data_IF_826217347959
#
_entry.id   IF_826217347959
#
_cell.length_a   1.000
_cell.length_b   1.000
_cell.length_c   1.000
_cell.angle_alpha   90.00
_cell.angle_beta   90.00
_cell.angle_gamma   90.00
#
_symmetry.space_group_name_H-M   'P 1'
#
loop_
_entity.id
_entity.type
_entity.pdbx_description
1 polymer ?
#
# COMPACT_ATOMS: atom_id res chain seq x y z
N UNK A 1 -113.67 -55.19 -37.62
CA UNK A 1 -112.96 -53.62 -37.34
C UNK A 1 -112.44 -53.23 -36.02
N UNK A 2 -111.50 -54.37 -35.61
CA UNK A 2 -110.52 -54.54 -34.38
C UNK A 2 -109.10 -54.27 -34.44
N UNK A 3 -108.49 -53.36 -35.22
CA UNK A 3 -106.84 -53.82 -35.53
C UNK A 3 -106.37 -51.90 -35.97
N UNK A 4 -107.00 -50.87 -35.85
CA UNK A 4 -106.78 -49.61 -36.10
C UNK A 4 -106.45 -48.92 -35.17
N UNK A 5 -106.70 -49.47 -33.59
CA UNK A 5 -106.53 -48.85 -32.36
C UNK A 5 -105.54 -48.87 -31.53
N UNK A 6 -104.99 -50.11 -32.16
CA UNK A 6 -103.98 -50.76 -31.72
C UNK A 6 -102.03 -49.94 -32.16
N UNK A 7 -102.35 -49.52 -33.60
CA UNK A 7 -101.22 -49.18 -33.64
C UNK A 7 -101.04 -47.27 -33.17
N UNK A 8 -101.62 -46.98 -32.81
CA UNK A 8 -101.72 -44.94 -32.10
C UNK A 8 -101.34 -45.45 -30.55
N UNK A 9 -101.97 -46.39 -30.04
CA UNK A 9 -101.35 -46.66 -28.74
C UNK A 9 -99.76 -47.16 -28.64
N UNK A 10 -99.20 -48.28 -29.70
CA UNK A 10 -97.92 -48.52 -29.80
C UNK A 10 -97.03 -47.63 -29.99
N UNK A 11 -97.40 -46.49 -30.76
CA UNK A 11 -97.06 -45.67 -31.51
C UNK A 11 -96.45 -44.28 -29.93
N UNK A 12 -97.34 -44.27 -29.42
CA UNK A 12 -97.48 -43.33 -27.99
C UNK A 12 -96.73 -43.71 -26.64
N UNK A 13 -96.90 -45.40 -27.33
CA UNK A 13 -96.09 -46.04 -26.07
C UNK A 13 -94.10 -45.72 -26.48
N UNK A 14 -93.77 -45.67 -27.78
CA UNK A 14 -92.58 -45.70 -28.18
C UNK A 14 -92.13 -44.39 -28.14
N UNK A 15 -92.89 -43.36 -28.54
CA UNK A 15 -92.85 -42.08 -27.55
C UNK A 15 -92.44 -41.38 -26.83
N UNK A 16 -93.40 -42.36 -25.87
CA UNK A 16 -93.25 -41.68 -24.49
C UNK A 16 -91.44 -42.31 -23.52
N UNK A 17 -91.22 -43.94 -24.47
CA UNK A 17 -90.17 -44.56 -24.13
C UNK A 17 -88.68 -43.56 -24.73
N UNK A 18 -89.00 -42.78 -26.05
CA UNK A 18 -87.79 -42.20 -26.39
C UNK A 18 -87.23 -40.84 -25.42
N UNK A 19 -88.38 -40.48 -24.68
CA UNK A 19 -88.19 -39.46 -23.78
C UNK A 19 -87.51 -40.04 -22.24
N UNK A 20 -87.79 -41.11 -22.32
CA UNK A 20 -86.75 -41.80 -20.60
C UNK A 20 -85.58 -41.84 -20.57
N UNK A 21 -84.57 -41.08 -21.50
CA UNK A 21 -83.24 -41.12 -21.58
C UNK A 21 -82.39 -39.88 -21.08
N UNK A 22 -82.42 -39.47 -20.15
CA UNK A 22 -81.76 -37.93 -19.82
C UNK A 22 -81.63 -38.36 -18.05
N UNK A 23 -80.86 -39.06 -17.77
CA UNK A 23 -80.51 -39.06 -16.11
C UNK A 23 -79.01 -39.01 -15.81
N UNK A 24 -78.54 -37.80 -15.83
CA UNK A 24 -77.22 -37.47 -15.24
C UNK A 24 -76.92 -38.17 -14.47
N UNK A 25 -75.66 -39.39 -14.18
CA UNK A 25 -75.16 -39.84 -13.14
C UNK A 25 -74.30 -38.57 -12.47
N UNK A 26 -74.96 -37.45 -11.91
CA UNK A 26 -74.12 -36.72 -10.72
C UNK A 26 -73.78 -37.68 -9.02
N UNK A 27 -72.22 -38.11 -9.21
CA UNK A 27 -72.35 -38.65 -8.07
C UNK A 27 -72.17 -37.83 -7.10
N UNK A 28 -73.24 -38.15 -6.18
CA UNK A 28 -73.13 -36.86 -4.78
C UNK A 28 -72.25 -38.09 -3.92
N UNK A 29 -70.86 -36.31 -4.03
CA UNK A 29 -70.05 -36.98 -3.07
C UNK A 29 -70.27 -37.70 -1.82
N UNK A 30 -69.69 -38.05 -0.93
CA UNK A 30 -69.81 -39.03 0.36
C UNK A 30 -69.94 -37.51 1.50
N UNK A 31 -70.97 -37.71 2.11
CA UNK A 31 -71.25 -36.55 3.41
C UNK A 31 -70.11 -37.49 4.35
N UNK A 32 -69.02 -35.97 4.19
CA UNK A 32 -68.50 -36.28 5.37
C UNK A 32 -69.13 -36.26 6.72
N UNK A 33 -69.04 -36.79 7.55
CA UNK A 33 -69.85 -36.24 9.14
C UNK A 33 -68.93 -35.01 9.75
N UNK A 34 -69.41 -33.93 10.78
CA UNK A 34 -69.07 -33.18 11.60
C UNK A 34 -68.19 -33.82 12.56
N UNK A 35 -67.96 -34.90 13.09
CA UNK A 35 -67.50 -35.58 13.92
C UNK A 35 -66.04 -36.18 13.00
N UNK A 36 -66.16 -36.28 12.15
CA UNK A 36 -64.88 -36.65 10.99
C UNK A 36 -64.18 -35.29 10.59
N UNK A 37 -64.54 -34.30 10.47
CA UNK A 37 -64.35 -32.97 10.37
C UNK A 37 -63.21 -32.73 11.56
N UNK A 38 -64.26 -32.71 12.45
CA UNK A 38 -63.44 -32.44 13.93
C UNK A 38 -62.13 -33.20 14.51
N UNK A 39 -62.42 -34.31 14.05
CA UNK A 39 -61.37 -35.53 14.14
C UNK A 39 -59.75 -34.91 13.36
N UNK A 40 -59.82 -34.34 11.98
CA UNK A 40 -58.91 -34.52 11.17
C UNK A 40 -58.42 -33.30 11.42
N UNK A 41 -59.39 -31.98 12.07
CA UNK A 41 -59.05 -30.65 12.23
C UNK A 41 -58.04 -30.83 13.37
N UNK A 42 -58.27 -31.58 14.92
CA UNK A 42 -57.75 -31.76 15.71
C UNK A 42 -56.47 -32.78 15.49
N UNK A 43 -56.30 -33.66 14.91
CA UNK A 43 -55.22 -33.91 14.16
C UNK A 43 -54.05 -32.97 13.66
N UNK A 44 -54.71 -32.27 12.83
CA UNK A 44 -53.93 -31.25 12.23
C UNK A 44 -53.28 -30.69 12.49
N UNK A 45 -53.39 -30.24 13.57
CA UNK A 45 -53.49 -28.69 14.82
C UNK A 45 -52.75 -29.39 15.52
N UNK A 46 -52.58 -30.67 15.87
CA UNK A 46 -51.74 -31.39 16.85
C UNK A 46 -50.44 -31.76 15.44
N UNK A 47 -50.78 -32.34 14.49
CA UNK A 47 -49.40 -31.74 13.71
C UNK A 47 -48.77 -30.51 12.97
N UNK A 48 -49.63 -29.49 13.39
CA UNK A 48 -48.75 -27.99 13.11
C UNK A 48 -48.36 -27.87 14.60
N UNK A 49 -48.89 -28.02 15.38
CA UNK A 49 -47.99 -27.53 16.99
C UNK A 49 -46.61 -28.43 16.93
N UNK A 50 -46.84 -29.79 16.60
CA UNK A 50 -45.50 -30.31 16.54
C UNK A 50 -44.40 -29.87 15.38
N UNK A 51 -44.74 -29.53 14.49
CA UNK A 51 -43.73 -28.55 13.29
C UNK A 51 -43.53 -27.49 14.00
N UNK A 52 -44.24 -26.40 14.22
CA UNK A 52 -43.73 -25.65 15.15
C UNK A 52 -42.91 -25.96 16.01
N UNK A 53 -42.93 -26.50 16.41
CA UNK A 53 -41.74 -27.01 17.75
C UNK A 53 -40.63 -27.56 17.70
N UNK A 54 -40.75 -28.56 16.25
CA UNK A 54 -38.97 -28.99 15.11
C UNK A 54 -38.22 -27.97 14.87
N UNK A 55 -39.44 -26.67 14.28
CA UNK A 55 -38.86 -25.70 13.75
C UNK A 55 -38.13 -25.04 14.98
N UNK A 56 -38.66 -24.89 15.97
CA UNK A 56 -38.12 -24.07 16.84
C UNK A 56 -36.93 -24.45 17.22
N UNK A 57 -36.94 -25.89 18.11
CA UNK A 57 -35.79 -26.21 18.18
C UNK A 57 -34.55 -26.32 17.29
N UNK A 58 -35.29 -26.29 15.78
CA UNK A 58 -33.88 -26.29 14.55
C UNK A 58 -33.08 -24.99 14.57
N UNK A 59 -34.41 -23.81 14.81
CA UNK A 59 -34.04 -22.53 14.60
C UNK A 59 -33.25 -22.26 15.38
N UNK A 60 -33.07 -22.41 17.28
CA UNK A 60 -32.66 -21.93 18.08
C UNK A 60 -30.92 -22.84 18.16
N UNK A 61 -31.08 -24.04 17.45
CA UNK A 61 -29.59 -24.70 17.25
C UNK A 61 -29.13 -24.17 16.25
N UNK A 62 -29.54 -23.54 15.14
CA UNK A 62 -29.21 -22.90 13.95
C UNK A 62 -28.34 -21.65 14.61
N UNK A 63 -29.16 -20.59 15.22
CA UNK A 63 -28.55 -19.71 16.16
C UNK A 63 -27.76 -19.78 16.82
N UNK A 64 -27.61 -20.40 17.83
CA UNK A 64 -26.59 -21.09 18.98
C UNK A 64 -25.50 -21.61 17.78
N UNK A 65 -25.20 -22.00 17.16
CA UNK A 65 -24.24 -22.68 15.81
C UNK A 65 -23.62 -21.33 15.79
N UNK A 66 -24.51 -20.21 14.63
CA UNK A 66 -24.01 -19.09 14.06
C UNK A 66 -23.23 -18.11 14.86
N UNK A 67 -23.48 -18.45 16.86
CA UNK A 67 -22.91 -17.55 17.56
C UNK A 67 -22.04 -17.49 17.92
N UNK A 68 -21.53 -19.19 17.58
CA UNK A 68 -20.52 -19.60 18.00
C UNK A 68 -19.47 -19.66 16.93
N UNK A 69 -20.04 -19.14 15.45
CA UNK A 69 -19.16 -19.64 14.79
C UNK A 69 -18.24 -17.63 14.74
N UNK A 70 -19.44 -16.94 14.85
CA UNK A 70 -18.96 -15.56 15.21
C UNK A 70 -18.10 -15.43 16.02
N UNK A 71 -18.08 -15.68 17.60
CA UNK A 71 -17.31 -15.69 18.73
C UNK A 71 -15.55 -16.09 18.27
N UNK A 72 -15.89 -17.78 17.32
CA UNK A 72 -14.34 -17.67 16.88
C UNK A 72 -13.82 -16.73 15.83
N UNK A 73 -14.64 -17.05 15.08
CA UNK A 73 -14.22 -15.76 14.37
C UNK A 73 -13.68 -14.65 14.88
N UNK A 74 -14.15 -13.78 15.45
CA UNK A 74 -13.60 -12.59 16.27
C UNK A 74 -12.32 -12.61 16.90
N UNK A 75 -12.35 -13.93 17.57
CA UNK A 75 -11.23 -14.17 18.61
C UNK A 75 -10.32 -14.66 18.07
N UNK A 76 -10.36 -15.46 16.01
CA UNK A 76 -9.58 -15.31 15.41
C UNK A 76 -8.87 -14.16 14.27
N UNK A 77 -9.78 -13.12 14.34
CA UNK A 77 -9.62 -11.62 13.70
C UNK A 77 -8.56 -11.06 14.87
N UNK A 78 -8.94 -11.01 16.24
CA UNK A 78 -8.39 -9.95 17.02
C UNK A 78 -6.69 -10.98 17.46
N UNK A 79 -6.52 -12.32 17.80
CA UNK A 79 -5.45 -13.10 17.71
C UNK A 79 -4.61 -12.71 15.96
N UNK A 80 -5.09 -12.29 15.16
CA UNK A 80 -4.47 -11.87 13.99
C UNK A 80 -3.96 -10.28 13.85
N UNK A 81 -4.95 -9.83 14.48
CA UNK A 81 -4.54 -8.38 14.71
C UNK A 81 -3.51 -8.33 15.59
N UNK A 82 -3.07 -8.63 16.70
CA UNK A 82 -2.85 -8.62 17.81
C UNK A 82 -0.96 -9.04 17.12
N UNK A 83 -1.03 -10.32 16.60
CA UNK A 83 0.16 -10.52 15.85
C UNK A 83 0.99 -9.96 14.66
N UNK A 84 -0.43 -9.02 14.22
CA UNK A 84 0.45 -8.15 12.76
C UNK A 84 0.84 -6.88 13.87
N UNK A 85 -0.09 -6.30 14.47
CA UNK A 85 0.44 -5.14 15.12
C UNK A 85 2.03 -5.25 16.37
N UNK A 86 2.26 -6.86 17.04
CA UNK A 86 3.48 -7.27 17.15
C UNK A 86 4.40 -7.35 16.43
N UNK A 87 4.34 -7.82 15.08
CA UNK A 87 5.11 -7.56 13.77
C UNK A 87 5.34 -6.14 13.40
N UNK A 88 4.92 -5.60 13.57
CA UNK A 88 5.01 -4.19 12.92
C UNK A 88 5.88 -3.36 13.99
N UNK A 89 5.54 -3.43 15.46
CA UNK A 89 5.73 -2.87 16.63
C UNK A 89 7.95 -3.48 16.44
N UNK A 90 7.83 -4.72 16.29
CA UNK A 90 8.64 -5.30 16.33
C UNK A 90 10.04 -4.66 15.17
N UNK A 91 9.47 -4.58 13.86
CA UNK A 91 9.54 -4.07 12.75
C UNK A 91 10.66 -2.39 12.79
N UNK A 92 9.49 -1.78 13.24
CA UNK A 92 9.29 0.07 14.18
C UNK A 92 10.60 -0.01 14.99
N UNK A 93 10.68 -0.77 15.59
CA UNK A 93 12.02 -0.58 16.46
C UNK A 93 13.18 -1.21 16.18
N UNK A 94 13.28 -2.06 15.31
CA UNK A 94 14.64 -2.75 14.64
C UNK A 94 14.73 -1.54 14.02
N UNK A 95 13.85 -0.25 13.11
CA UNK A 95 14.00 0.69 12.04
C UNK A 95 14.73 1.78 12.81
N UNK A 96 14.04 2.18 14.16
CA UNK A 96 14.28 2.85 14.96
C UNK A 96 15.77 2.82 15.35
N UNK A 97 16.08 1.57 16.17
CA UNK A 97 17.69 1.15 16.37
C UNK A 97 18.51 1.99 14.94
N UNK A 98 18.45 1.10 14.47
CA UNK A 98 19.35 1.49 12.98
C UNK A 98 19.68 2.63 12.75
N UNK A 99 18.62 3.52 13.28
CA UNK A 99 18.10 4.89 12.31
C UNK A 99 19.38 6.14 13.67
N UNK A 100 18.63 5.07 15.12
CA UNK A 100 20.04 5.80 16.21
C UNK A 100 21.29 5.56 16.16
N UNK A 101 21.75 4.56 15.80
CA UNK A 101 22.83 4.03 15.10
C UNK A 101 23.46 4.80 14.55
N UNK A 102 22.69 4.54 13.23
CA UNK A 102 23.18 5.79 12.41
C UNK A 102 23.83 7.36 12.04
N UNK A 103 22.54 7.95 13.17
CA UNK A 103 22.85 8.96 13.79
C UNK A 103 23.88 9.37 14.41
N UNK A 104 24.14 8.35 15.29
CA UNK A 104 25.61 8.31 16.63
C UNK A 104 26.62 8.66 15.78
N UNK A 105 26.67 7.16 14.69
CA UNK A 105 28.02 7.56 14.23
C UNK A 105 28.28 8.59 12.92
N UNK A 106 27.41 9.05 12.33
CA UNK A 106 27.23 10.69 12.04
C UNK A 106 27.61 11.51 12.32
N UNK A 107 26.84 11.99 14.14
CA UNK A 107 27.46 12.98 14.77
C UNK A 107 28.90 12.35 15.00
N UNK A 108 29.29 11.24 15.50
CA UNK A 108 30.95 10.32 15.88
C UNK A 108 31.66 11.05 14.62
N UNK A 109 31.43 10.90 13.12
CA UNK A 109 32.41 11.33 12.25
C UNK A 109 32.14 12.32 12.12
N UNK A 110 31.57 13.58 11.86
CA UNK A 110 31.38 15.05 12.10
C UNK A 110 32.42 15.50 12.64
N UNK A 111 32.11 14.99 14.29
CA UNK A 111 32.82 14.89 15.47
C UNK A 111 34.65 14.65 15.57
N UNK A 112 35.00 13.66 14.39
CA UNK A 112 36.10 13.64 14.30
C UNK A 112 36.77 14.46 13.37
N UNK A 113 35.76 14.35 12.19
CA UNK A 113 36.35 15.20 11.13
C UNK A 113 36.84 16.57 11.32
N UNK A 114 36.26 17.32 12.57
CA UNK A 114 36.14 18.36 12.81
C UNK A 114 37.46 18.60 13.93
N UNK A 115 37.73 17.45 14.42
CA UNK A 115 38.78 17.02 15.19
C UNK A 115 40.31 16.99 14.53
N UNK A 116 39.66 15.89 13.27
CA UNK A 116 41.45 15.82 12.62
C UNK A 116 41.50 17.19 11.66
N UNK A 117 40.94 18.03 11.28
CA UNK A 117 41.17 19.37 11.19
C UNK A 117 42.26 20.62 11.86
N UNK A 118 41.81 20.07 13.07
CA UNK A 118 42.17 21.33 14.32
C UNK A 118 43.64 20.41 14.26
N UNK A 119 43.69 19.09 14.37
CA UNK A 119 44.87 18.07 14.76
C UNK A 119 45.95 18.00 14.02
N UNK A 120 45.29 17.32 12.97
CA UNK A 120 46.55 17.24 11.56
C UNK A 120 46.68 18.32 10.59
N UNK A 121 46.20 19.44 10.60
CA UNK A 121 46.81 20.77 9.97
C UNK A 121 47.76 21.78 10.90
N UNK A 122 47.55 21.57 12.05
CA UNK A 122 48.59 22.16 13.17
C UNK A 122 50.03 22.13 12.85
N UNK A 123 50.61 20.84 12.60
CA UNK A 123 52.04 20.65 11.79
C UNK A 123 51.78 21.43 10.60
N UNK A 124 50.77 21.30 9.73
CA UNK A 124 51.25 21.87 8.36
C UNK A 124 51.36 23.33 8.68
N UNK A 125 50.63 23.62 9.12
CA UNK A 125 50.88 25.45 9.49
C UNK A 125 52.25 25.63 9.74
N UNK A 126 52.70 25.01 10.93
CA UNK A 126 53.92 25.72 10.98
C UNK A 126 54.90 25.39 9.97
N UNK A 127 54.90 24.50 9.28
CA UNK A 127 55.88 24.24 7.75
C UNK A 127 55.08 24.95 6.94
N UNK A 128 54.12 25.71 6.53
CA UNK A 128 54.07 26.80 5.36
C UNK A 128 54.59 28.08 6.13
N UNK A 129 54.58 28.34 7.51
CA UNK A 129 54.44 29.58 8.27
C UNK A 129 56.42 29.32 7.98
N UNK A 130 57.41 28.44 7.97
CA UNK A 130 58.71 28.80 8.18
C UNK A 130 59.31 28.68 6.74
N UNK A 131 58.04 27.98 5.31
CA UNK A 131 58.44 27.90 4.05
C UNK A 131 58.23 29.61 3.98
N UNK A 132 56.75 30.23 4.03
CA UNK A 132 56.70 31.62 3.51
C UNK A 132 57.77 32.47 4.38
N UNK A 133 58.22 32.60 5.20
CA UNK A 133 59.18 32.99 6.22
C UNK A 133 60.45 33.06 5.72
N UNK A 134 61.18 31.81 4.88
CA UNK A 134 62.46 31.96 3.81
C UNK A 134 62.20 32.18 2.82
N UNK A 135 60.93 32.27 2.11
CA UNK A 135 61.02 32.61 1.08
C UNK A 135 60.66 34.17 1.29
N UNK A 136 60.21 34.65 2.09
CA UNK A 136 60.58 36.48 2.24
C UNK A 136 61.82 36.94 2.78
N UNK A 137 62.54 35.86 3.17
CA UNK A 137 64.13 36.27 3.49
C UNK A 137 64.52 35.75 2.08
N UNK A 138 64.19 34.83 1.61
CA UNK A 138 65.41 35.00 0.33
C UNK A 138 65.06 35.94 -1.01
N UNK A 139 63.44 36.06 -1.10
CA UNK A 139 62.85 36.96 -1.67
C UNK A 139 63.73 38.68 -1.72
N UNK A 140 64.55 39.18 -0.16
CA UNK A 140 64.73 40.39 -0.16
C UNK A 140 63.66 41.64 -0.14
N UNK A 141 62.16 41.06 0.59
CA UNK A 141 61.29 41.73 -0.33
C UNK A 141 61.04 43.27 0.89
N UNK A 142 62.07 43.64 2.34
CA UNK A 142 62.25 44.56 2.49
C UNK A 142 63.51 45.33 1.87
N UNK A 143 64.13 45.27 0.85
CA UNK A 143 64.84 46.21 0.28
C UNK A 143 64.49 47.20 -0.72
N UNK A 144 64.83 48.25 -0.55
CA UNK A 144 64.33 49.70 -1.44
C UNK A 144 64.57 49.52 -2.61
N UNK A 145 65.35 48.48 -3.37
CA UNK A 145 65.65 48.61 -4.33
C UNK A 145 64.71 47.22 -5.25
N UNK A 146 63.76 46.76 -4.35
CA UNK A 146 62.96 45.69 -4.96
C UNK A 146 63.44 44.18 -4.26
N UNK A 147 62.42 43.06 -4.75
CA UNK A 147 62.23 41.79 -4.57
C UNK A 147 64.38 41.36 -5.66
N UNK A 148 64.54 40.62 -5.05
CA UNK A 148 65.60 39.66 -5.89
C UNK A 148 65.07 39.22 -7.12
N UNK A 149 63.59 38.43 -7.16
CA UNK A 149 63.08 38.33 -8.12
C UNK A 149 63.08 39.04 -9.45
N UNK A 150 62.58 40.49 -8.67
CA UNK A 150 62.60 41.82 -9.89
C UNK A 150 64.13 42.16 -10.18
N UNK A 151 64.73 41.84 -9.38
CA UNK A 151 66.10 42.23 -9.87
C UNK A 151 67.07 41.33 -10.92
N UNK A 152 66.61 40.06 -10.56
CA UNK A 152 66.71 38.95 -11.84
C UNK A 152 65.73 39.21 -13.43
N UNK A 153 64.46 39.30 -12.76
CA UNK A 153 63.53 39.59 -14.72
C UNK A 153 64.44 40.55 -15.07
N UNK A 154 64.72 41.53 -14.09
CA UNK A 154 65.52 42.63 -14.79
C UNK A 154 66.22 42.62 -15.82
N UNK A 155 67.38 41.86 -14.86
CA UNK A 155 69.00 41.62 -15.65
C UNK A 155 68.48 40.70 -16.94
N UNK A 156 67.94 39.90 -16.71
CA UNK A 156 67.29 38.84 -17.32
C UNK A 156 66.61 39.62 -19.00
N UNK A 157 65.88 40.77 -18.36
CA UNK A 157 65.13 41.56 -19.69
C UNK A 157 66.56 42.27 -20.16
N UNK A 158 67.21 42.14 -19.56
CA UNK A 158 68.63 43.41 -20.06
C UNK A 158 69.46 42.54 -21.15
N UNK A 159 69.35 41.43 -20.20
CA UNK A 159 70.29 40.61 -21.01
C UNK A 159 69.63 39.78 -22.85
N UNK A 160 68.26 39.85 -22.36
CA UNK A 160 66.80 39.30 -23.79
C UNK A 160 67.07 40.55 -24.57
N UNK A 161 67.24 41.82 -24.00
CA UNK A 161 67.57 42.80 -25.14
C UNK A 161 68.80 43.22 -26.04
N UNK A 162 70.07 42.22 -25.68
CA UNK A 162 70.92 42.51 -26.72
C UNK A 162 70.98 40.85 -27.00
N UNK A 163 70.38 40.14 -26.52
CA UNK A 163 70.01 39.23 -28.11
C UNK A 163 68.81 38.78 -28.54
N UNK A 164 68.64 38.92 -30.17
CA UNK A 164 67.23 38.94 -30.74
C UNK A 164 66.43 37.88 -30.86
N UNK A 165 66.71 36.64 -30.01
CA UNK A 165 66.62 35.00 -29.89
C UNK A 165 65.91 35.00 -28.76
N UNK A 166 66.54 35.83 -27.60
CA UNK A 166 65.97 35.53 -26.03
C UNK A 166 64.56 36.33 -25.81
N UNK A 167 64.84 37.63 -26.73
CA UNK A 167 64.27 38.92 -26.62
C UNK A 167 62.95 38.14 -27.43
N UNK A 168 62.72 37.54 -28.31
CA UNK A 168 61.90 36.67 -29.13
C UNK A 168 61.29 35.22 -28.37
N UNK A 169 61.92 34.69 -27.46
CA UNK A 169 60.84 33.89 -26.71
C UNK A 169 60.81 34.62 -24.79
N UNK A 170 61.27 35.41 -24.45
CA UNK A 170 60.91 36.07 -23.63
C UNK A 170 59.29 36.52 -23.90
N UNK A 171 59.35 37.75 -24.70
CA UNK A 171 58.08 38.21 -25.27
C UNK A 171 57.14 37.15 -25.61
N UNK A 172 57.45 35.46 -25.86
CA UNK A 172 56.04 34.85 -25.78
C UNK A 172 55.92 33.77 -24.29
N UNK A 173 56.86 34.19 -23.74
CA UNK A 173 56.43 33.59 -22.24
C UNK A 173 56.08 34.57 -21.34
N UNK A 174 56.39 35.84 -21.38
CA UNK A 174 56.51 37.43 -20.32
C UNK A 174 55.57 37.91 -21.23
N UNK A 175 54.10 38.25 -21.36
CA UNK A 175 53.63 39.69 -22.02
C UNK A 175 54.07 40.82 -20.86
N UNK A 176 54.14 42.17 -21.40
CA UNK A 176 54.63 43.03 -21.03
C UNK A 176 53.20 43.39 -19.97
N UNK A 177 52.55 43.19 -20.14
CA UNK A 177 51.08 43.49 -19.54
C UNK A 177 50.73 42.44 -18.05
N UNK A 178 51.35 42.06 -17.60
CA UNK A 178 51.21 41.73 -16.35
C UNK A 178 51.99 41.39 -14.91
N UNK A 179 52.38 42.52 -14.65
CA UNK A 179 52.88 43.01 -13.16
C UNK A 179 51.88 43.94 -12.85
N UNK A 180 51.93 44.40 -11.58
CA UNK A 180 51.21 44.83 -11.00
C UNK A 180 52.08 46.26 -10.66
N UNK A 181 52.57 47.27 -11.15
CA UNK A 181 53.43 47.55 -10.64
C UNK A 181 54.19 48.97 -11.72
N UNK A 182 52.97 49.30 -12.66
CA UNK A 182 53.32 50.80 -13.31
C UNK A 182 51.72 51.23 -13.35
N UNK A 183 52.07 52.57 -12.94
CA UNK A 183 51.05 53.18 -12.87
C UNK A 183 50.30 53.69 -14.65
#
# INVERSE_FOLDING_TARGET
>A
MKNHLIYPLLMALLLLSAHAGTTFAVEIAPRISDREIVERLTRLESGQQAIIQQMDVRFSAMEKRMDERFVAMEKRMDERFVAMEKRMDERLDAQWSLTLVLIVAIFGLIGFVVWDRKTALSPLERRFARIAEELERDLETDNPKGSKLARLVEMLREMASKDPRLADAFGHHFPPEGLPGKA
#
